data_IF_600378659147
#
_entry.id   IF_600378659147
#
_cell.length_a   1.000
_cell.length_b   1.000
_cell.length_c   1.000
_cell.angle_alpha   90.00
_cell.angle_beta   90.00
_cell.angle_gamma   90.00
#
_symmetry.space_group_name_H-M   'P 1'
#
loop_
_entity.id
_entity.type
_entity.pdbx_description
1 polymer ?
#
# COMPACT_ATOMS: atom_id res chain seq x y z
N UNK A 1 27.89 3.40 20.60
CA UNK A 1 28.06 4.84 20.19
C UNK A 1 27.41 4.73 18.68
N UNK A 2 26.01 5.57 19.21
CA UNK A 2 24.90 5.56 18.04
C UNK A 2 25.29 6.83 17.40
N UNK A 3 25.43 6.19 16.21
CA UNK A 3 26.01 7.38 15.22
C UNK A 3 24.28 8.17 15.36
N UNK A 4 24.85 9.68 15.46
CA UNK A 4 23.71 10.85 15.69
C UNK A 4 23.19 10.91 14.16
N UNK A 5 22.10 11.21 13.87
CA UNK A 5 21.84 11.30 12.83
C UNK A 5 21.39 12.99 12.28
N UNK A 6 21.80 13.81 11.31
CA UNK A 6 21.80 14.92 11.10
C UNK A 6 20.06 15.76 11.35
N UNK A 7 19.62 16.45 12.08
CA UNK A 7 18.59 17.59 11.74
C UNK A 7 18.97 18.04 10.64
N UNK A 8 17.93 17.42 9.73
CA UNK A 8 17.42 18.17 8.32
C UNK A 8 16.15 19.37 9.24
N UNK A 9 16.05 20.05 9.28
CA UNK A 9 15.45 21.15 9.67
C UNK A 9 15.07 21.79 7.66
N UNK A 10 14.17 21.60 7.30
CA UNK A 10 14.40 21.91 6.02
C UNK A 10 12.74 21.92 6.23
N UNK A 11 11.99 23.25 6.06
CA UNK A 11 10.35 23.40 5.68
C UNK A 11 9.99 22.67 4.37
N UNK A 12 8.97 21.91 3.84
CA UNK A 12 8.81 21.21 2.40
C UNK A 12 8.69 22.38 1.59
N UNK A 13 9.51 22.55 0.89
CA UNK A 13 9.51 23.21 -0.39
C UNK A 13 8.07 23.90 -0.76
N UNK A 14 7.96 24.79 -0.57
CA UNK A 14 6.45 25.49 -1.08
C UNK A 14 6.17 24.95 -1.89
N UNK A 15 4.93 24.41 -1.96
CA UNK A 15 3.82 23.06 -2.81
C UNK A 15 4.51 23.21 -3.96
N UNK A 16 4.66 22.30 -4.49
CA UNK A 16 5.27 21.90 -6.18
C UNK A 16 3.69 22.74 -6.49
N UNK A 17 4.59 23.87 -7.16
CA UNK A 17 3.61 24.61 -8.19
C UNK A 17 3.81 23.71 -9.78
N UNK A 18 2.89 23.05 -9.42
CA UNK A 18 3.01 22.46 -11.54
C UNK A 18 3.03 23.38 -12.42
N UNK A 19 4.07 23.63 -12.80
CA UNK A 19 4.35 24.67 -13.99
C UNK A 19 3.14 23.93 -15.12
N UNK A 20 2.09 23.86 -14.80
CA UNK A 20 1.20 23.54 -16.44
C UNK A 20 0.03 22.94 -15.36
N UNK A 21 -0.90 23.55 -15.65
CA UNK A 21 -2.42 22.72 -15.08
C UNK A 21 -3.25 22.41 -14.34
N UNK A 22 -3.39 24.08 -13.39
CA UNK A 22 -4.82 24.24 -13.04
C UNK A 22 -5.66 24.76 -13.94
N UNK A 23 -5.87 24.65 -15.18
CA UNK A 23 -6.71 25.05 -16.63
C UNK A 23 -6.31 24.25 -17.59
N UNK A 24 -6.05 22.93 -17.52
CA UNK A 24 -6.37 22.19 -18.09
C UNK A 24 -7.81 21.17 -18.37
N UNK A 25 -8.39 20.50 -19.19
CA UNK A 25 -10.17 20.18 -19.09
C UNK A 25 -9.72 19.37 -17.87
N UNK A 26 -10.78 19.79 -17.13
CA UNK A 26 -11.53 18.89 -16.06
C UNK A 26 -10.57 17.48 -15.93
N UNK A 27 -9.75 17.01 -15.00
CA UNK A 27 -9.59 15.67 -15.30
C UNK A 27 -10.69 14.40 -14.98
N UNK A 28 -11.24 13.89 -15.82
CA UNK A 28 -12.05 12.95 -16.03
C UNK A 28 -11.79 11.72 -15.70
N UNK A 29 -12.10 10.99 -14.35
CA UNK A 29 -11.52 9.81 -13.53
C UNK A 29 -11.32 8.63 -15.09
N UNK A 30 -10.57 7.81 -15.11
CA UNK A 30 -10.33 6.95 -16.31
C UNK A 30 -11.00 5.81 -16.01
N UNK A 31 -11.82 5.36 -14.97
CA UNK A 31 -12.75 4.70 -14.42
C UNK A 31 -13.77 4.88 -14.15
N UNK A 32 -14.77 4.22 -14.60
CA UNK A 32 -16.35 4.76 -14.30
C UNK A 32 -16.57 4.24 -12.68
N UNK A 33 -17.66 4.53 -12.43
CA UNK A 33 -18.52 4.02 -10.91
C UNK A 33 -19.26 2.49 -10.98
N UNK A 34 -19.37 2.51 -12.02
CA UNK A 34 -19.75 1.01 -12.68
C UNK A 34 -18.44 0.14 -12.83
N UNK A 35 -17.15 0.45 -13.39
CA UNK A 35 -16.21 -0.38 -13.09
C UNK A 35 -15.50 -0.51 -12.18
N UNK A 36 -15.79 0.32 -10.85
CA UNK A 36 -15.11 0.24 -9.55
C UNK A 36 -15.66 -0.82 -8.79
N UNK A 37 -16.87 -1.25 -8.73
CA UNK A 37 -17.52 -1.86 -7.89
C UNK A 37 -18.06 -3.57 -8.58
N UNK A 38 -18.16 -3.46 -9.83
CA UNK A 38 -18.81 -4.49 -10.57
C UNK A 38 -19.97 -5.19 -10.26
N UNK A 39 -20.89 -6.14 -10.97
CA UNK A 39 -21.67 -6.38 -10.82
C UNK A 39 -22.12 -6.88 -9.05
N UNK A 40 -22.66 -6.88 -8.49
CA UNK A 40 -22.93 -7.50 -7.22
C UNK A 40 -22.63 -8.71 -6.91
N UNK A 41 -21.81 -9.19 -6.54
CA UNK A 41 -21.39 -10.49 -6.17
C UNK A 41 -22.74 -11.68 -5.36
N UNK A 42 -22.94 -12.96 -5.07
CA UNK A 42 -23.35 -13.83 -4.47
C UNK A 42 -24.05 -13.07 -3.69
N UNK A 43 -25.15 -12.93 -2.89
CA UNK A 43 -25.21 -12.55 -1.57
C UNK A 43 -24.56 -13.21 -0.35
N UNK A 44 -23.82 -12.13 0.28
CA UNK A 44 -23.03 -12.19 1.55
C UNK A 44 -23.79 -12.84 3.07
N UNK A 45 -22.77 -14.23 3.43
CA UNK A 45 -23.61 -14.85 4.41
C UNK A 45 -23.79 -14.05 5.57
N UNK A 46 -24.86 -14.26 6.51
CA UNK A 46 -24.85 -13.15 7.68
C UNK A 46 -23.72 -12.95 8.48
N UNK A 47 -23.01 -14.01 8.70
CA UNK A 47 -21.44 -13.55 9.81
C UNK A 47 -20.89 -12.58 8.52
N UNK A 48 -20.78 -12.76 7.41
CA UNK A 48 -19.98 -11.19 6.66
C UNK A 48 -20.74 -10.41 7.14
N UNK A 49 -21.97 -10.24 6.87
CA UNK A 49 -22.62 -9.06 6.64
C UNK A 49 -22.45 -8.31 8.37
N UNK A 50 -22.15 -9.31 9.40
CA UNK A 50 -22.15 -8.84 10.83
C UNK A 50 -21.07 -8.24 11.20
N UNK A 51 -19.71 -8.77 10.51
CA UNK A 51 -18.35 -8.66 10.62
C UNK A 51 -18.24 -6.83 9.98
N UNK A 52 -19.26 -6.96 8.30
CA UNK A 52 -19.24 -5.41 7.66
C UNK A 52 -19.79 -4.86 9.33
N UNK A 53 -21.11 -4.89 9.48
CA UNK A 53 -21.94 -3.87 10.50
C UNK A 53 -20.68 -3.35 11.76
N UNK A 54 -19.81 -4.58 12.03
CA UNK A 54 -19.26 -3.95 13.81
C UNK A 54 -17.97 -3.49 13.24
N UNK A 55 -17.22 -3.39 12.02
CA UNK A 55 -15.97 -2.92 11.32
C UNK A 55 -16.52 -1.60 11.10
N UNK A 56 -17.93 -1.46 10.72
CA UNK A 56 -18.47 -0.12 9.84
C UNK A 56 -18.92 1.03 11.51
N UNK A 57 -19.30 0.10 12.63
CA UNK A 57 -19.54 0.64 13.64
C UNK A 57 -18.45 1.22 14.63
N UNK A 58 -16.92 0.20 14.11
CA UNK A 58 -15.73 0.96 14.94
C UNK A 58 -15.46 1.79 14.27
N UNK A 59 -15.26 1.66 13.18
CA UNK A 59 -15.11 3.16 11.91
C UNK A 59 -15.72 4.15 12.79
N UNK A 60 -17.00 4.30 12.49
CA UNK A 60 -17.68 4.81 13.19
C UNK A 60 -17.36 6.33 14.19
N UNK A 61 -17.44 5.14 15.27
CA UNK A 61 -16.76 5.48 16.66
C UNK A 61 -15.23 5.74 16.94
N UNK A 62 -14.53 5.51 15.90
CA UNK A 62 -13.02 5.81 15.88
C UNK A 62 -12.85 7.63 15.34
N UNK A 63 -14.27 8.10 14.28
CA UNK A 63 -14.23 9.01 13.81
C UNK A 63 -14.64 10.36 14.79
N UNK A 64 -15.96 9.78 15.47
CA UNK A 64 -16.28 10.65 16.66
C UNK A 64 -15.59 10.68 17.74
N UNK A 65 -14.60 10.19 18.61
CA UNK A 65 -13.93 9.66 19.33
C UNK A 65 -13.23 10.74 19.45
N UNK A 66 -12.64 11.98 20.24
CA UNK A 66 -11.66 12.34 20.79
C UNK A 66 -10.15 11.92 20.36
N UNK A 67 -9.53 12.43 19.14
CA UNK A 67 -7.95 11.91 18.94
C UNK A 67 -6.88 11.05 19.80
N UNK A 68 -6.69 11.85 20.77
CA UNK A 68 -6.25 11.17 22.07
C UNK A 68 -6.77 10.17 22.79
N UNK A 69 -7.73 9.77 22.84
CA UNK A 69 -8.95 8.84 23.24
C UNK A 69 -8.79 7.16 22.45
N UNK A 70 -8.90 7.63 20.79
CA UNK A 70 -9.34 6.66 19.97
C UNK A 70 -7.77 5.78 19.91
N UNK A 71 -6.50 6.91 19.75
CA UNK A 71 -5.38 6.00 19.51
C UNK A 71 -4.83 5.28 20.89
N UNK A 72 -5.12 5.86 22.00
CA UNK A 72 -5.19 5.20 23.16
C UNK A 72 -5.85 3.43 23.05
N UNK A 73 -6.67 3.83 23.16
CA UNK A 73 -7.78 2.55 22.74
C UNK A 73 -7.19 1.48 21.81
N UNK A 74 -6.94 2.40 20.46
CA UNK A 74 -5.76 1.54 19.20
C UNK A 74 -4.71 0.75 19.98
N UNK A 75 -3.99 1.51 20.54
CA UNK A 75 -2.78 0.83 21.27
C UNK A 75 -3.27 0.18 22.07
N UNK A 76 -3.46 -0.06 23.09
CA UNK A 76 -4.60 -1.16 24.23
C UNK A 76 -5.08 -2.13 23.30
N UNK A 77 -6.21 -1.79 22.15
CA UNK A 77 -6.02 -3.19 21.17
C UNK A 77 -5.32 -3.82 20.40
N UNK A 78 -4.55 -2.93 20.21
CA UNK A 78 -3.18 -3.79 19.53
C UNK A 78 -2.37 -4.45 20.48
N UNK A 79 -2.26 -4.19 21.28
CA UNK A 79 -1.74 -5.37 23.11
C UNK A 79 -2.38 -6.12 23.36
N UNK A 80 -4.07 -6.49 23.04
CA UNK A 80 -4.88 -7.17 23.51
C UNK A 80 -4.53 -8.40 22.15
N UNK A 81 -4.88 -7.88 20.56
CA UNK A 81 -4.97 -8.47 19.91
C UNK A 81 -3.51 -9.02 19.72
N UNK A 82 -2.39 -8.68 20.39
CA UNK A 82 -0.83 -9.82 20.40
C UNK A 82 -1.01 -10.59 21.13
N UNK A 83 -1.95 -10.41 22.50
CA UNK A 83 -1.58 -11.53 23.14
C UNK A 83 -2.71 -12.54 22.94
N UNK A 84 -3.84 -12.10 22.22
CA UNK A 84 -4.93 -13.21 21.94
C UNK A 84 -4.83 -14.03 20.39
N UNK A 85 -4.08 -13.67 19.43
CA UNK A 85 -3.95 -14.01 18.07
C UNK A 85 -2.57 -14.52 18.02
N UNK A 86 -2.48 -15.66 18.44
CA UNK A 86 -1.53 -16.39 18.85
C UNK A 86 -0.99 -16.64 17.29
N UNK A 87 -1.70 -16.98 15.63
CA UNK A 87 -1.27 -17.38 14.62
C UNK A 87 -0.91 -16.08 13.91
N UNK A 88 -1.46 -15.46 14.43
CA UNK A 88 -1.12 -14.31 13.67
C UNK A 88 0.38 -13.40 14.03
N UNK A 89 0.44 -13.53 15.82
CA UNK A 89 1.96 -13.58 16.16
C UNK A 89 2.83 -13.88 15.66
N UNK A 90 2.91 -15.68 15.76
CA UNK A 90 3.48 -16.41 15.11
C UNK A 90 4.02 -16.16 13.66
N UNK A 91 3.53 -15.62 12.97
CA UNK A 91 3.43 -15.05 11.24
C UNK A 91 4.19 -13.98 11.35
N UNK A 92 3.61 -13.24 12.01
CA UNK A 92 4.59 -11.59 12.23
C UNK A 92 5.65 -11.97 12.57
N UNK A 93 6.19 -13.13 13.99
CA UNK A 93 7.46 -13.51 14.39
C UNK A 93 8.57 -13.54 13.02
N UNK A 94 7.94 -14.69 12.34
CA UNK A 94 8.71 -15.77 11.28
C UNK A 94 9.00 -14.14 10.52
N UNK A 95 8.03 -13.49 9.75
CA UNK A 95 8.09 -12.27 8.68
C UNK A 95 9.54 -11.41 9.24
N UNK A 96 9.36 -10.78 10.80
CA UNK A 96 10.12 -10.07 11.12
C UNK A 96 11.42 -10.72 11.62
N UNK A 97 11.78 -12.14 11.70
CA UNK A 97 12.50 -12.52 11.96
C UNK A 97 13.86 -12.85 10.79
N UNK A 98 13.09 -12.81 9.71
CA UNK A 98 13.98 -12.88 7.96
C UNK A 98 14.46 -11.41 7.48
N UNK A 99 13.54 -10.55 8.23
CA UNK A 99 13.94 -8.51 8.09
C UNK A 99 14.91 -8.26 8.98
N UNK A 100 14.88 -9.15 9.77
CA UNK A 100 15.78 -8.32 11.46
C UNK A 100 17.15 -9.62 11.91
N UNK A 101 17.77 -10.53 11.30
CA UNK A 101 18.40 -11.77 11.26
C UNK A 101 18.97 -11.44 12.28
N UNK A 102 19.92 -10.35 12.67
CA UNK A 102 20.72 -10.02 13.73
C UNK A 102 20.07 -10.10 15.21
N UNK A 103 18.57 -9.82 15.00
CA UNK A 103 17.68 -9.72 16.27
C UNK A 103 18.02 -10.54 17.42
N UNK A 104 17.80 -10.28 18.90
CA UNK A 104 18.03 -11.05 19.48
C UNK A 104 16.35 -11.44 20.14
N UNK A 105 16.00 -12.43 20.58
CA UNK A 105 14.61 -13.20 20.67
C UNK A 105 14.19 -12.21 21.70
N UNK A 106 14.93 -11.30 22.54
CA UNK A 106 13.59 -10.15 23.51
C UNK A 106 13.85 -9.31 22.47
N UNK A 107 14.71 -8.55 21.34
CA UNK A 107 14.18 -7.57 20.29
C UNK A 107 13.06 -7.92 19.57
N UNK A 108 13.59 -9.19 18.70
CA UNK A 108 12.03 -9.90 18.24
C UNK A 108 10.92 -10.06 18.81
N UNK A 109 10.84 -10.39 19.87
CA UNK A 109 9.75 -10.20 20.69
C UNK A 109 8.94 -8.56 21.07
N UNK A 110 10.16 -7.57 20.99
CA UNK A 110 9.28 -6.49 21.54
C UNK A 110 9.30 -5.68 19.77
N UNK A 111 9.47 -5.78 18.98
CA UNK A 111 9.48 -5.92 17.47
C UNK A 111 7.97 -6.47 16.86
N UNK A 112 7.70 -7.23 17.00
CA UNK A 112 6.52 -8.79 17.21
C UNK A 112 5.45 -7.93 17.96
N UNK A 113 5.27 -7.12 19.09
CA UNK A 113 4.55 -5.93 19.90
C UNK A 113 4.69 -4.65 19.15
N UNK A 114 5.26 -4.40 18.46
CA UNK A 114 5.43 -2.89 18.05
C UNK A 114 4.57 -3.24 16.58
N UNK A 115 4.65 -4.40 16.17
CA UNK A 115 3.81 -4.03 14.99
C UNK A 115 2.43 -4.39 14.93
N UNK A 116 1.99 -5.06 15.94
CA UNK A 116 0.16 -5.14 16.36
C UNK A 116 0.25 -3.98 16.54
N UNK A 117 0.72 -2.84 17.77
CA UNK A 117 0.54 -1.73 17.71
C UNK A 117 0.08 -0.46 17.00
N UNK A 118 1.71 -0.55 16.05
CA UNK A 118 1.15 0.02 14.64
C UNK A 118 0.12 -0.08 13.52
N UNK A 119 0.10 -1.43 13.63
CA UNK A 119 -1.44 -1.72 12.50
C UNK A 119 -2.66 -1.25 13.49
N UNK A 120 -2.58 -1.60 14.44
CA UNK A 120 -3.92 -0.39 14.92
C UNK A 120 -4.08 0.45 14.78
N UNK A 121 -2.80 1.06 15.29
CA UNK A 121 -2.67 2.70 15.02
C UNK A 121 -3.56 3.11 13.67
N UNK A 122 -2.62 2.34 12.40
CA UNK A 122 -2.79 2.40 11.04
C UNK A 122 -4.47 2.50 10.85
N UNK A 123 -4.96 1.74 11.68
CA UNK A 123 -6.55 1.49 10.91
C UNK A 123 -7.35 2.63 11.82
N UNK A 124 -6.87 3.53 12.72
CA UNK A 124 -7.75 4.55 13.17
C UNK A 124 -6.89 5.63 12.32
N UNK A 125 -5.93 5.41 11.60
CA UNK A 125 -5.44 6.53 10.88
C UNK A 125 -6.40 6.92 9.46
N UNK A 126 -6.61 5.41 9.38
CA UNK A 126 -7.22 5.30 7.84
C UNK A 126 -8.84 5.50 7.54
N UNK A 127 -9.35 4.99 9.25
CA UNK A 127 -10.36 5.60 9.23
C UNK A 127 -11.12 7.44 9.41
N UNK A 128 -9.63 8.24 9.94
CA UNK A 128 -10.04 9.37 10.32
C UNK A 128 -9.03 9.82 8.94
N UNK A 129 -8.44 9.50 7.91
CA UNK A 129 -7.33 10.12 6.83
C UNK A 129 -8.69 11.18 6.31
N UNK A 130 -9.94 10.70 5.78
CA UNK A 130 -10.72 12.19 4.80
C UNK A 130 -11.03 12.96 5.95
N UNK A 131 -10.99 12.95 7.10
CA UNK A 131 -11.16 13.70 8.06
C UNK A 131 -10.28 14.91 8.58
N UNK A 132 -9.13 14.60 8.54
CA UNK A 132 -7.59 15.64 8.78
C UNK A 132 -7.66 16.89 7.81
N UNK A 133 -7.55 17.90 8.73
CA UNK A 133 -7.64 19.51 8.22
C UNK A 133 -5.79 19.51 7.81
N UNK A 134 -5.80 19.86 6.23
CA UNK A 134 -4.68 19.78 5.46
C UNK A 134 -4.04 20.54 6.16
N UNK A 135 -3.41 21.79 6.90
CA UNK A 135 -2.83 22.53 7.64
C UNK A 135 -2.27 21.72 9.06
N UNK A 136 -3.42 20.71 9.59
CA UNK A 136 -3.00 20.45 10.46
C UNK A 136 -1.87 19.20 10.40
N UNK A 137 -2.51 18.56 8.95
CA UNK A 137 -1.48 17.53 8.47
C UNK A 137 -0.16 17.52 8.16
N UNK A 138 -0.28 18.52 7.61
CA UNK A 138 1.69 19.35 7.16
C UNK A 138 2.26 19.89 8.01
N UNK A 139 1.52 20.28 9.41
CA UNK A 139 2.43 20.40 10.24
C UNK A 139 2.78 19.65 11.03
N UNK A 140 2.11 18.07 10.81
CA UNK A 140 2.40 17.19 11.65
C UNK A 140 3.13 16.00 10.65
N UNK A 141 3.28 16.47 9.31
CA UNK A 141 4.20 15.68 8.70
C UNK A 141 5.78 16.14 8.02
N UNK A 142 7.28 15.64 8.18
CA UNK A 142 7.97 15.98 7.34
C UNK A 142 8.32 15.01 6.66
N UNK A 143 8.99 15.53 5.36
CA UNK A 143 9.55 14.63 4.09
C UNK A 143 10.90 14.88 4.17
N UNK A 144 11.05 13.72 3.47
CA UNK A 144 12.85 13.53 2.93
C UNK A 144 12.88 12.69 1.24
N UNK A 145 14.02 13.29 0.64
CA UNK A 145 14.13 12.57 -0.71
C UNK A 145 12.91 13.17 -1.71
N UNK A 146 11.86 14.01 -1.60
CA UNK A 146 10.87 14.50 -2.13
C UNK A 146 11.46 14.95 -3.76
N UNK A 147 12.82 15.58 -3.34
CA UNK A 147 13.53 15.74 -5.18
C UNK A 147 13.25 14.25 -6.43
N UNK A 148 13.30 13.27 -5.88
CA UNK A 148 12.93 12.33 -6.85
C UNK A 148 11.77 11.82 -7.29
N UNK A 149 10.31 12.36 -6.32
CA UNK A 149 9.45 12.35 -7.01
C UNK A 149 8.65 13.39 -7.93
N UNK A 150 9.88 14.74 -7.61
CA UNK A 150 10.17 16.07 -8.50
C UNK A 150 10.27 15.73 -10.14
N UNK A 151 11.15 15.05 -10.12
CA UNK A 151 12.45 14.58 -11.19
C UNK A 151 11.68 13.41 -11.63
N UNK A 152 11.03 12.85 -11.21
CA UNK A 152 10.27 11.72 -11.59
C UNK A 152 9.13 11.97 -12.29
N UNK A 153 7.94 13.56 -12.00
CA UNK A 153 7.05 13.91 -12.38
C UNK A 153 7.62 14.90 -13.25
N UNK A 154 8.37 15.69 -13.70
CA UNK A 154 9.63 16.55 -14.73
C UNK A 154 9.23 15.70 -15.66
N UNK A 155 9.00 14.10 -16.10
CA UNK A 155 9.55 13.75 -16.98
C UNK A 155 7.86 13.86 -18.05
N UNK A 156 7.06 13.93 -17.55
CA UNK A 156 6.01 14.18 -17.86
C UNK A 156 5.20 12.97 -18.15
N UNK A 157 5.54 11.56 -17.53
CA UNK A 157 5.05 10.38 -17.88
C UNK A 157 3.71 9.54 -17.16
N UNK A 158 4.24 10.57 -15.95
CA UNK A 158 3.39 9.95 -14.47
C UNK A 158 4.18 9.28 -13.89
N UNK A 159 3.77 8.55 -13.00
CA UNK A 159 4.87 8.20 -11.73
C UNK A 159 4.47 6.85 -10.99
N UNK A 160 4.61 5.69 -11.47
CA UNK A 160 4.34 4.23 -10.45
C UNK A 160 5.30 4.62 -8.76
N UNK A 161 3.53 4.94 -8.02
CA UNK A 161 4.37 4.74 -6.62
C UNK A 161 4.54 3.53 -6.24
N UNK A 162 5.81 3.05 -5.67
CA UNK A 162 6.02 1.37 -4.87
C UNK A 162 5.42 1.75 -3.91
N UNK A 163 4.87 0.99 -3.10
CA UNK A 163 4.24 1.32 -1.98
C UNK A 163 4.23 -0.45 -1.01
N UNK A 164 4.65 -0.55 0.11
CA UNK A 164 4.66 -1.78 0.74
C UNK A 164 3.16 -1.52 1.78
N UNK A 165 2.72 -2.54 2.27
CA UNK A 165 1.95 -2.21 3.83
C UNK A 165 2.69 -1.90 4.49
N UNK A 166 3.20 -1.31 4.69
CA UNK A 166 3.83 0.16 5.28
C UNK A 166 3.67 1.54 6.05
N UNK A 167 3.64 1.31 7.44
CA UNK A 167 3.11 2.97 7.49
C UNK A 167 1.80 3.07 7.23
N UNK A 168 1.43 4.57 7.19
CA UNK A 168 0.28 4.98 6.78
C UNK A 168 -0.24 5.35 5.44
N UNK A 169 0.11 4.35 4.95
CA UNK A 169 -0.73 4.96 2.84
C UNK A 169 -1.46 5.65 2.79
N UNK A 170 -2.78 5.54 3.59
CA UNK A 170 -3.99 6.26 3.14
C UNK A 170 -3.73 7.38 3.61
N UNK A 171 -2.98 7.68 4.61
CA UNK A 171 -2.40 9.09 5.45
C UNK A 171 -1.37 9.83 4.30
N UNK A 172 -0.80 8.98 3.64
CA UNK A 172 -0.07 9.45 2.58
C UNK A 172 -0.95 10.02 1.31
N UNK A 173 -1.56 8.82 0.93
CA UNK A 173 -2.50 9.46 0.04
C UNK A 173 -3.52 10.39 -0.01
N UNK A 174 -3.58 11.12 1.41
CA UNK A 174 -4.73 12.40 1.76
C UNK A 174 -3.75 13.44 1.66
N UNK A 175 -2.05 13.31 2.01
CA UNK A 175 -1.60 14.37 1.92
C UNK A 175 -1.10 14.52 1.05
N UNK A 176 -1.06 13.77 -0.35
CA UNK A 176 -0.70 13.94 -1.62
C UNK A 176 -1.61 15.04 -2.58
N UNK A 177 -2.97 14.42 -1.85
CA UNK A 177 -3.57 15.24 -2.76
C UNK A 177 -4.16 17.04 -2.07
N UNK A 178 -3.59 16.72 -0.97
CA UNK A 178 -3.76 18.04 -0.55
C UNK A 178 -2.50 19.51 -0.73
N UNK A 179 -1.47 18.40 -1.30
CA UNK A 179 -0.47 19.15 -1.86
C UNK A 179 -0.94 19.29 -3.75
N UNK A 180 -1.81 18.94 -4.35
CA UNK A 180 -2.52 18.97 -5.47
C UNK A 180 -1.66 17.61 -6.66
N UNK A 181 -1.27 16.80 -6.06
CA UNK A 181 -0.94 14.90 -6.58
C UNK A 181 -2.25 14.55 -6.81
N UNK A 182 -2.26 14.28 -8.20
CA UNK A 182 -3.41 13.26 -8.68
C UNK A 182 -2.61 12.19 -8.18
N UNK A 183 -3.57 11.25 -8.03
CA UNK A 183 -3.33 9.68 -7.13
C UNK A 183 -4.61 8.43 -7.78
N UNK A 184 -3.75 7.78 -8.58
CA UNK A 184 -4.71 6.53 -8.79
C UNK A 184 -4.28 4.98 -7.36
N UNK A 185 -5.07 4.29 -7.08
CA UNK A 185 -4.59 2.88 -6.11
C UNK A 185 -5.20 2.19 -6.88
N UNK A 186 -4.13 1.11 -6.83
CA UNK A 186 -4.81 -0.36 -7.52
C UNK A 186 -5.08 -1.55 -5.89
N UNK A 187 -6.16 -1.64 -5.39
CA UNK A 187 -6.59 -2.21 -4.74
C UNK A 187 -7.32 -3.69 -5.00
N UNK A 188 -6.90 -4.59 -4.17
CA UNK A 188 -8.46 -5.87 -4.07
C UNK A 188 -9.18 -5.58 -3.55
N UNK A 189 -10.66 -5.96 -4.32
CA UNK A 189 -11.74 -5.89 -4.44
C UNK A 189 -11.85 -7.43 -2.67
N UNK A 190 -12.07 -6.17 -1.69
CA UNK A 190 -12.01 -7.04 -0.31
C UNK A 190 -13.49 -7.55 -0.08
N UNK A 191 -13.63 -8.71 0.95
CA UNK A 191 -15.19 -8.89 1.81
C UNK A 191 -14.63 -8.91 3.00
N UNK A 192 -16.02 -8.24 3.28
CA UNK A 192 -17.31 -7.77 3.14
C UNK A 192 -17.55 -6.96 1.80
N UNK A 193 -18.24 -6.54 0.91
CA UNK A 193 -18.21 -5.55 0.21
C UNK A 193 -18.57 -4.06 0.66
N UNK A 194 -19.68 -4.35 1.60
CA UNK A 194 -20.33 -3.02 2.18
C UNK A 194 -18.69 -2.44 2.85
N UNK A 195 -17.83 -3.03 3.49
CA UNK A 195 -16.74 -2.29 3.68
C UNK A 195 -15.77 -1.99 2.81
N UNK A 196 -15.58 -2.76 1.82
CA UNK A 196 -14.89 -2.12 0.62
C UNK A 196 -15.34 -1.03 -0.34
N UNK A 197 -16.38 -1.06 -0.14
CA UNK A 197 -17.31 0.21 -0.76
C UNK A 197 -17.20 1.87 -0.08
N UNK A 198 -16.98 1.04 1.62
CA UNK A 198 -16.77 2.53 2.46
C UNK A 198 -15.49 2.87 2.13
N UNK A 199 -14.30 2.32 1.95
CA UNK A 199 -13.12 2.48 1.51
C UNK A 199 -12.70 3.18 0.14
N UNK A 200 -13.77 2.63 -0.64
CA UNK A 200 -13.71 3.44 -1.90
C UNK A 200 -14.00 4.44 -1.94
N UNK A 201 -15.63 4.80 -1.10
CA UNK A 201 -15.89 6.47 -0.97
C UNK A 201 -15.06 6.93 0.22
N UNK A 202 -14.01 6.73 0.71
CA UNK A 202 -13.34 7.35 1.79
C UNK A 202 -11.98 7.55 1.15
N UNK A 203 -11.58 6.97 -0.14
CA UNK A 203 -10.68 7.42 -0.73
C UNK A 203 -11.03 8.59 -1.50
N UNK A 204 -12.37 8.35 -2.65
CA UNK A 204 -12.50 9.24 -3.49
C UNK A 204 -13.24 11.10 -2.33
N UNK A 205 -13.48 10.79 -1.36
CA UNK A 205 -13.57 11.84 -0.75
C UNK A 205 -12.78 12.53 -0.90
N UNK A 206 -11.25 12.19 -0.74
CA UNK A 206 -10.28 13.14 -0.34
C UNK A 206 -9.74 12.89 -1.57
N UNK A 207 -9.92 12.94 -3.08
CA UNK A 207 -10.00 13.21 -4.71
C UNK A 207 -8.89 11.56 -5.29
N UNK A 208 -8.55 10.47 -4.28
CA UNK A 208 -7.73 9.57 -5.14
C UNK A 208 -8.64 8.49 -5.32
N UNK A 209 -8.42 8.71 -6.77
CA UNK A 209 -9.10 7.38 -7.39
C UNK A 209 -8.65 5.77 -7.05
N UNK A 210 -10.08 5.21 -7.00
CA UNK A 210 -9.64 3.48 -6.49
C UNK A 210 -9.96 2.91 -7.75
N UNK A 211 -9.31 2.13 -8.26
CA UNK A 211 -8.95 1.04 -9.39
C UNK A 211 -9.35 -0.26 -8.84
N UNK A 212 -10.22 -1.11 -8.62
CA UNK A 212 -10.12 -2.42 -8.01
C UNK A 212 -9.65 -3.58 -9.41
N UNK A 213 -9.03 -4.21 -8.16
CA UNK A 213 -8.09 -5.34 -8.82
C UNK A 213 -8.95 -6.77 -8.58
N UNK A 214 -9.42 -7.16 -9.41
CA UNK A 214 -10.16 -8.73 -9.71
C UNK A 214 -9.59 -9.48 -9.30
N UNK A 215 -9.92 -11.12 -8.98
CA UNK A 215 -9.10 -12.14 -8.89
C UNK A 215 -9.23 -12.68 -10.41
N UNK A 216 -8.53 -13.69 -10.67
CA UNK A 216 -8.49 -14.17 -12.41
C UNK A 216 -9.94 -15.16 -12.52
N UNK A 217 -10.64 -15.15 -13.28
CA UNK A 217 -11.83 -15.66 -13.50
C UNK A 217 -12.90 -14.72 -14.30
N UNK A 218 -12.62 -12.93 -13.92
CA UNK A 218 -13.50 -12.22 -14.76
C UNK A 218 -12.49 -11.76 -15.45
N UNK A 219 -12.80 -11.92 -16.98
CA UNK A 219 -12.14 -11.04 -17.96
C UNK A 219 -11.58 -9.53 -17.84
N UNK A 220 -10.31 -9.58 -17.49
CA UNK A 220 -9.57 -8.34 -18.00
C UNK A 220 -9.32 -8.13 -16.52
N UNK A 221 -8.70 -9.16 -15.77
CA UNK A 221 -8.02 -8.31 -14.34
C UNK A 221 -6.26 -8.17 -14.28
N UNK A 222 -5.74 -8.48 -15.59
CA UNK A 222 -4.70 -8.02 -15.35
C UNK A 222 -4.12 -6.78 -15.88
N UNK A 223 -3.09 -5.89 -15.10
CA UNK A 223 -2.45 -4.98 -15.76
C UNK A 223 -2.34 -4.84 -16.95
N UNK A 224 -1.97 -5.59 -18.34
CA UNK A 224 -2.22 -5.61 -19.14
C UNK A 224 -3.50 -5.74 -20.14
N UNK A 225 -4.80 -5.88 -19.13
CA UNK A 225 -6.15 -5.94 -20.07
C UNK A 225 -6.62 -5.07 -19.87
N UNK A 226 -8.20 -4.69 -19.85
CA UNK A 226 -8.94 -3.22 -19.63
C UNK A 226 -8.46 -2.32 -18.70
N UNK A 227 -7.56 -2.75 -17.65
CA UNK A 227 -7.24 -2.10 -16.32
C UNK A 227 -6.07 -1.41 -17.06
N UNK A 228 -5.00 -2.12 -17.51
CA UNK A 228 -4.22 -1.31 -18.17
C UNK A 228 -4.17 -0.12 -18.65
N UNK A 229 -5.10 -0.57 -20.30
CA UNK A 229 -5.15 1.21 -20.59
C UNK A 229 -6.06 2.46 -19.59
N UNK A 230 -6.54 2.06 -18.37
CA UNK A 230 -6.81 3.17 -18.14
C UNK A 230 -5.91 3.81 -16.90
N UNK A 231 -5.01 2.86 -16.57
CA UNK A 231 -3.80 3.12 -15.56
C UNK A 231 -2.63 3.65 -16.84
N UNK A 232 -2.82 3.46 -17.95
CA UNK A 232 -2.11 4.14 -19.20
C UNK A 232 -2.73 5.66 -19.23
N UNK A 233 -4.16 5.57 -19.31
CA UNK A 233 -4.34 7.14 -19.42
C UNK A 233 -4.11 8.10 -17.92
N UNK A 234 -4.17 7.18 -16.86
CA UNK A 234 -3.79 7.74 -15.72
C UNK A 234 -2.32 8.79 -16.10
N UNK A 235 -0.96 7.54 -16.20
CA UNK A 235 -0.05 8.23 -16.39
C UNK A 235 0.37 9.44 -17.77
N UNK A 236 -0.48 9.04 -18.78
CA UNK A 236 0.06 10.58 -19.60
C UNK A 236 -0.61 11.30 -19.33
N UNK A 237 -1.57 11.32 -18.13
CA UNK A 237 -2.24 12.94 -17.70
C UNK A 237 -1.08 13.15 -16.39
N UNK A 238 0.11 12.52 -16.21
CA UNK A 238 1.20 12.89 -15.51
C UNK A 238 0.98 12.82 -14.25
N UNK A 239 -0.06 11.78 -13.98
CA UNK A 239 -0.21 11.51 -12.79
C UNK A 239 0.25 10.04 -11.71
N UNK A 240 0.20 10.11 -10.40
CA UNK A 240 0.47 9.46 -9.68
C UNK A 240 -0.14 7.75 -9.83
N UNK A 241 0.63 6.68 -9.81
CA UNK A 241 -0.50 5.35 -9.71
C UNK A 241 0.38 4.52 -8.73
N UNK A 242 -0.57 4.37 -7.28
CA UNK A 242 -0.38 3.72 -6.68
C UNK A 242 -0.31 2.00 -6.47
N UNK A 243 0.84 1.40 -6.03
CA UNK A 243 0.85 0.04 -6.27
C UNK A 243 1.17 -0.64 -4.98
N UNK A 244 0.42 -1.10 -4.11
CA UNK A 244 1.27 -1.69 -2.90
C UNK A 244 1.56 -3.90 -3.79
N UNK A 245 3.27 -4.01 -3.55
CA UNK A 245 3.74 -4.86 -4.30
C UNK A 245 4.20 -5.95 -3.07
N UNK A 246 4.68 -5.60 -1.84
CA UNK A 246 4.82 -6.16 -1.01
C UNK A 246 5.08 -7.95 -0.88
N UNK A 247 3.54 -7.87 -1.78
CA UNK A 247 2.94 -9.63 -1.52
C UNK A 247 1.91 -9.95 -2.81
N UNK A 248 2.61 -10.79 -3.18
CA UNK A 248 1.62 -11.71 -4.21
C UNK A 248 0.05 -12.12 -4.16
N UNK A 249 -0.47 -11.29 -4.42
CA UNK A 249 -2.28 -11.88 -4.79
C UNK A 249 -2.75 -12.01 -5.65
N UNK A 250 -2.04 -12.16 -6.95
CA UNK A 250 -2.97 -12.70 -8.35
C UNK A 250 -2.79 -14.57 -8.34
N UNK A 251 -1.15 -15.33 -7.27
CA UNK A 251 -0.46 -16.15 -7.79
C UNK A 251 0.22 -15.97 -8.70
N UNK A 252 0.40 -15.17 -9.33
CA UNK A 252 1.49 -15.22 -11.19
C UNK A 252 2.43 -14.27 -10.67
N UNK A 253 3.06 -14.10 -9.52
CA UNK A 253 3.76 -13.12 -9.12
C UNK A 253 4.95 -13.83 -9.71
N UNK A 254 6.38 -13.32 -10.11
CA UNK A 254 7.95 -13.55 -10.25
C UNK A 254 8.40 -13.84 -9.02
N UNK A 255 8.89 -15.31 -9.01
CA UNK A 255 10.08 -15.88 -7.94
C UNK A 255 10.78 -14.51 -8.32
N UNK A 256 11.57 -13.96 -6.37
CA UNK A 256 12.64 -13.15 -6.40
C UNK A 256 13.32 -13.60 -5.13
N UNK A 257 14.52 -13.26 -5.12
CA UNK A 257 15.22 -12.99 -3.46
C UNK A 257 14.04 -11.82 -2.74
N UNK A 258 13.74 -12.34 -1.69
CA UNK A 258 13.30 -10.90 -0.59
C UNK A 258 14.11 -11.26 1.06
N UNK A 259 14.32 -10.66 1.67
CA UNK A 259 15.25 -10.79 2.48
C UNK A 259 16.04 -12.15 2.62
N UNK A 260 16.73 -12.13 1.33
CA UNK A 260 17.78 -13.43 1.66
C UNK A 260 16.81 -15.03 1.09
N UNK A 261 15.39 -15.17 0.88
CA UNK A 261 14.66 -15.95 0.66
C UNK A 261 13.64 -15.73 -0.21
N UNK A 262 13.18 -16.86 -1.08
CA UNK A 262 12.73 -16.55 -2.03
C UNK A 262 11.13 -16.34 -2.10
N UNK A 263 10.46 -15.59 -2.91
CA UNK A 263 9.26 -15.32 -2.38
C UNK A 263 8.86 -14.12 -3.65
N UNK A 264 7.39 -14.56 -4.64
CA UNK A 264 6.80 -14.68 -5.38
C UNK A 264 6.56 -13.03 -5.21
N UNK A 265 6.73 -12.15 -5.90
CA UNK A 265 6.54 -10.60 -6.25
C UNK A 265 5.54 -10.12 -6.99
N UNK A 266 4.76 -9.05 -7.50
CA UNK A 266 3.70 -9.05 -8.16
C UNK A 266 4.49 -8.11 -9.68
N UNK A 267 4.33 -8.65 -10.54
CA UNK A 267 5.22 -7.93 -11.74
C UNK A 267 4.36 -6.59 -12.14
N UNK A 268 3.30 -6.23 -11.47
CA UNK A 268 2.30 -5.01 -12.08
C UNK A 268 3.07 -4.10 -12.08
N UNK A 269 3.58 -3.32 -11.00
CA UNK A 269 4.76 -2.46 -11.06
C UNK A 269 5.70 -2.08 -12.50
N UNK A 270 5.90 -3.06 -12.39
CA UNK A 270 7.53 -3.35 -13.70
C UNK A 270 6.66 -3.22 -15.19
N UNK A 271 5.41 -4.29 -15.08
CA UNK A 271 4.11 -4.29 -16.41
C UNK A 271 4.80 -2.41 -16.77
N UNK A 272 3.89 -1.73 -15.37
CA UNK A 272 3.20 -0.46 -16.34
C UNK A 272 4.65 0.43 -16.39
N UNK A 273 5.71 0.45 -15.63
CA UNK A 273 6.23 1.37 -16.00
C UNK A 273 6.65 1.01 -17.50
N UNK A 274 7.35 -0.35 -17.64
CA UNK A 274 7.65 -0.50 -19.21
C UNK A 274 6.81 0.14 -20.33
N UNK A 275 5.35 -0.28 -20.11
CA UNK A 275 4.89 0.22 -21.02
C UNK A 275 4.37 1.24 -21.00
N UNK A 276 4.52 2.50 -20.37
CA UNK A 276 4.40 3.75 -19.80
C UNK A 276 5.61 4.87 -20.09
N UNK A 277 6.96 3.86 -19.92
CA UNK A 277 7.86 4.77 -19.37
C UNK A 277 7.93 5.63 -18.24
N UNK A 278 6.88 5.07 -17.51
CA UNK A 278 6.87 6.19 -16.28
C UNK A 278 7.57 5.38 -14.82
N UNK A 279 8.67 6.56 -14.30
CA UNK A 279 9.30 5.58 -12.93
C UNK A 279 8.83 5.43 -12.03
N UNK A 280 9.52 4.22 -11.32
CA UNK A 280 8.84 3.52 -10.39
C UNK A 280 9.70 4.26 -9.06
N UNK A 281 9.07 4.83 -8.63
CA UNK A 281 9.65 5.82 -7.22
C UNK A 281 8.74 5.36 -6.02
N UNK A 282 9.56 4.51 -4.86
CA UNK A 282 9.12 3.66 -3.85
C UNK A 282 8.97 5.37 -2.46
N UNK A 283 7.72 4.78 -2.57
CA UNK A 283 7.28 5.82 -1.08
C UNK A 283 6.62 5.23 0.05
N UNK A 284 7.11 5.42 1.19
CA UNK A 284 6.40 5.38 2.74
C UNK A 284 6.35 6.19 3.77
N UNK A 285 4.62 6.54 4.06
CA UNK A 285 4.13 7.47 5.14
C UNK A 285 4.78 6.97 6.56
N UNK A 286 5.65 7.05 7.07
CA UNK A 286 6.14 6.46 8.40
C UNK A 286 4.94 7.18 9.61
N UNK A 287 4.89 6.21 10.56
CA UNK A 287 4.21 6.43 11.79
C UNK A 287 5.14 7.51 12.80
N UNK A 288 5.09 8.03 13.33
CA UNK A 288 6.52 9.00 14.31
C UNK A 288 5.71 9.19 15.84
N UNK A 289 5.87 9.40 16.91
CA UNK A 289 5.67 9.71 18.06
C UNK A 289 4.79 11.17 18.30
N UNK A 290 3.94 11.74 19.07
CA UNK A 290 3.05 12.46 19.15
C UNK A 290 2.05 12.68 17.58
N UNK A 291 1.82 11.53 17.29
CA UNK A 291 0.49 11.11 16.18
C UNK A 291 1.14 12.19 14.89
N UNK A 292 2.17 12.66 15.08
CA UNK A 292 3.36 12.72 13.47
C UNK A 292 3.66 11.55 12.39
N UNK A 293 3.83 11.57 11.19
CA UNK A 293 4.57 11.35 10.00
C UNK A 293 5.62 11.69 9.36
N UNK A 294 6.36 11.06 9.24
CA UNK A 294 7.44 11.25 8.05
C UNK A 294 6.90 10.40 6.75
N UNK A 295 7.07 11.53 5.61
CA UNK A 295 7.07 10.80 4.48
C UNK A 295 8.44 10.60 3.37
N UNK A 296 8.95 9.24 2.94
CA UNK A 296 9.95 9.16 2.75
C UNK A 296 9.96 8.96 1.49
N UNK A 297 11.04 9.39 0.26
CA UNK A 297 11.13 9.08 -0.84
C UNK A 297 11.92 8.48 -1.01
N UNK A 298 12.05 7.75 -1.91
CA UNK A 298 13.67 6.72 -2.19
C UNK A 298 13.39 6.99 -3.81
N UNK A 299 14.91 7.00 -4.57
CA UNK A 299 15.35 7.60 -6.04
C UNK A 299 14.30 6.00 -6.92
N UNK A 300 14.16 6.92 -7.80
CA UNK A 300 13.69 5.88 -8.71
C UNK A 300 14.30 4.78 -8.99
N UNK A 301 13.75 3.32 -8.89
CA UNK A 301 13.98 2.08 -9.66
C UNK A 301 13.96 1.99 -11.24
N UNK A 302 15.18 1.87 -11.81
CA UNK A 302 15.04 1.89 -13.03
C UNK A 302 14.99 0.42 -13.73
N UNK A 303 13.68 0.39 -14.23
CA UNK A 303 13.79 -1.19 -14.86
C UNK A 303 13.22 -1.41 -16.43
N UNK A 304 13.78 -0.38 -16.96
CA UNK A 304 13.75 -0.03 -18.32
C UNK A 304 14.67 -1.28 -19.29
N UNK A 305 14.57 -2.04 -20.26
CA UNK A 305 15.09 -2.88 -21.02
C UNK A 305 15.39 -4.12 -20.39
N UNK A 306 14.83 -4.20 -19.30
CA UNK A 306 15.37 -5.63 -18.41
C UNK A 306 14.43 -6.90 -18.59
N UNK A 307 14.94 -7.86 -18.33
CA UNK A 307 13.96 -9.11 -18.67
C UNK A 307 13.00 -9.10 -17.04
N UNK A 308 11.86 -9.46 -17.10
CA UNK A 308 10.84 -9.33 -15.64
C UNK A 308 11.48 -9.97 -14.70
N UNK A 309 12.37 -11.16 -14.57
CA UNK A 309 13.19 -11.49 -13.57
C UNK A 309 14.06 -10.58 -12.85
N UNK A 310 14.94 -9.98 -13.48
CA UNK A 310 15.96 -8.88 -13.24
C UNK A 310 15.03 -7.64 -12.70
N UNK A 311 13.97 -7.12 -13.19
CA UNK A 311 13.11 -5.86 -13.26
C UNK A 311 12.70 -5.98 -11.82
N UNK A 312 11.67 -7.26 -11.47
CA UNK A 312 11.26 -7.78 -10.05
C UNK A 312 11.95 -7.67 -9.19
N UNK A 313 13.00 -8.31 -9.54
CA UNK A 313 14.25 -8.18 -8.39
C UNK A 313 14.74 -6.87 -7.85
N UNK A 314 14.93 -5.79 -8.87
CA UNK A 314 15.23 -4.41 -8.75
C UNK A 314 13.91 -3.83 -7.58
N UNK A 315 12.84 -4.05 -8.36
CA UNK A 315 11.64 -3.90 -7.24
C UNK A 315 11.67 -4.40 -5.64
N UNK A 316 11.98 -5.73 -5.70
CA UNK A 316 12.36 -6.16 -4.12
C UNK A 316 13.19 -5.63 -3.78
N UNK A 317 14.40 -5.30 -4.23
CA UNK A 317 15.30 -4.32 -2.97
C UNK A 317 14.90 -3.10 -3.21
N UNK A 318 13.89 -2.89 -3.73
CA UNK A 318 13.50 -1.35 -3.06
C UNK A 318 12.43 -1.21 -2.19
N UNK A 319 11.62 -2.33 -1.86
CA UNK A 319 11.06 -2.79 -0.80
C UNK A 319 11.45 -3.11 0.29
N UNK A 320 12.77 -3.61 0.00
CA UNK A 320 13.53 -4.34 1.51
C UNK A 320 13.80 -2.49 1.70
N UNK A 321 14.35 -2.03 1.08
CA UNK A 321 15.11 -0.50 1.72
C UNK A 321 13.48 0.25 2.07
N UNK A 322 12.29 -0.13 1.79
CA UNK A 322 11.26 0.38 2.39
C UNK A 322 10.70 0.07 3.65
N UNK A 323 11.03 -1.14 3.82
CA UNK A 323 10.74 -2.12 5.16
C UNK A 323 12.01 -1.73 6.07
N UNK A 324 12.95 -1.41 5.86
CA UNK A 324 13.84 -1.38 6.83
C UNK A 324 14.04 -0.26 7.24
N UNK A 325 13.58 0.80 6.97
CA UNK A 325 13.12 1.92 7.69
C UNK A 325 12.33 1.97 8.99
N UNK A 326 11.88 1.11 9.40
CA UNK A 326 10.88 0.91 10.28
C UNK A 326 10.30 -0.67 10.32
N UNK A 327 11.13 -1.48 10.36
CA UNK A 327 10.26 -3.36 10.21
C UNK A 327 9.25 -3.28 10.96
N UNK A 328 8.91 -2.68 11.91
CA UNK A 328 7.65 -2.28 12.92
C UNK A 328 6.45 -2.07 12.65
N UNK A 329 6.83 -1.42 11.42
CA UNK A 329 5.47 -0.52 10.78
C UNK A 329 5.29 -1.72 9.46
N UNK A 330 5.73 -2.59 9.17
CA UNK A 330 5.50 -3.34 7.73
C UNK A 330 4.56 -4.13 8.45
N UNK A 331 3.05 -3.92 7.50
CA UNK A 331 1.55 -4.64 7.68
C UNK A 331 1.30 -6.12 8.02
N UNK A 332 2.66 -6.91 7.23
CA UNK A 332 2.58 -8.57 6.65
C UNK A 332 1.94 -9.35 7.46
N UNK A 333 0.66 -9.55 8.07
CA UNK A 333 -0.28 -10.39 8.53
C UNK A 333 -0.17 -11.60 7.72
N UNK A 334 0.53 -11.65 6.76
CA UNK A 334 0.45 -12.81 5.75
C UNK A 334 1.56 -13.44 5.19
N UNK A 335 1.80 -15.22 4.49
CA UNK A 335 2.67 -15.89 3.80
C UNK A 335 3.12 -15.03 2.69
N UNK A 336 4.76 -14.65 2.43
CA UNK A 336 4.97 -13.89 1.75
C UNK A 336 5.72 -14.86 0.89
N UNK A 337 6.93 -15.31 1.88
CA UNK A 337 7.74 -16.16 1.19
C UNK A 337 7.45 -17.61 0.35
N UNK A 338 7.66 -18.17 -0.37
CA UNK A 338 7.35 -19.18 -0.92
C UNK A 338 7.24 -20.67 0.03
N UNK A 339 8.12 -20.86 1.01
CA UNK A 339 8.30 -21.56 2.10
C UNK A 339 7.42 -21.42 3.06
N UNK A 340 6.10 -20.70 3.35
CA UNK A 340 5.37 -19.88 4.33
C UNK A 340 4.07 -20.34 3.67
N UNK A 341 4.28 -20.19 2.18
CA UNK A 341 3.00 -20.89 1.78
C UNK A 341 2.11 -21.85 1.04
N UNK A 342 1.18 -22.24 1.71
CA UNK A 342 0.40 -23.86 1.70
C UNK A 342 1.09 -24.15 0.15
N UNK A 343 1.09 -25.67 0.32
CA UNK A 343 1.73 -26.53 -1.12
C UNK A 343 0.65 -26.02 -2.75
N UNK A 344 0.80 -25.74 -3.35
CA UNK A 344 -0.06 -25.68 -4.91
C UNK A 344 -0.86 -26.83 -4.65
N UNK A 345 -2.02 -26.71 -4.67
CA UNK A 345 -2.98 -28.20 -5.35
C UNK A 345 -2.55 -28.06 -6.64
N UNK A 346 -1.87 -28.69 -7.09
CA UNK A 346 -2.02 -29.33 -8.63
C UNK A 346 -3.12 -29.89 -8.72
N UNK A 347 -3.72 -28.56 -9.88
CA UNK A 347 -4.63 -29.12 -10.67
C UNK A 347 -4.68 -30.55 -11.81
N UNK A 348 -5.25 -31.68 -11.46
CA UNK A 348 -4.04 -32.65 -12.57
C UNK A 348 -5.13 -32.20 -13.34
N UNK A 349 -4.52 -31.62 -14.57
CA UNK A 349 -5.26 -31.74 -15.66
C UNK A 349 -5.05 -33.49 -15.94
N UNK A 350 -6.21 -34.38 -15.79
CA UNK A 350 -6.78 -35.43 -16.49
C UNK A 350 -6.54 -35.24 -17.78
N UNK A 351 -5.41 -35.89 -18.65
CA UNK A 351 -5.59 -36.10 -19.95
C UNK A 351 -6.64 -36.76 -20.16
N UNK A 352 -7.52 -36.63 -21.23
CA UNK A 352 -9.02 -37.72 -21.61
C UNK A 352 -8.46 -38.60 -21.95
N UNK A 353 -9.10 -39.86 -21.23
CA UNK A 353 -9.06 -41.09 -22.06
C UNK A 353 -8.62 -41.00 -23.55
N UNK A 354 -7.60 -41.70 -24.58
CA UNK A 354 -8.08 -41.98 -25.79
C UNK A 354 -9.46 -43.08 -25.55
N UNK A 355 -10.05 -42.37 -26.66
CA UNK A 355 -11.36 -43.46 -27.61
C UNK A 355 -10.58 -44.38 -28.17
#
# INVERSE_FOLDING_TARGET
MTPSVPRASGAPPGGYRGSGNRSGPAYQPAFGAADRLGPPSRPESPRLRLTAAVWLAVWELARMLPESLVFGVADLGGRLAHRVSVRARARVARNLARVLPAATDAELSRAVRGAFRSYARYWVEAFRAADLDPADLDARTTTDGFAHLDAALEGGRGVVVLLAHHGSWDVAGRWAETHGYHLAVVVEVLRPRRLFERFVRLREAFGVEVVPLRRRGASGSEVGGPLGGGLQRVAAANHMIGLLADRDMSRTGVEVSLFGESAPLPRGPVVLSQRTGAPIVPITMLQRPGRRWHLQVLPAVDVDGLAPQAAVARVARALEQLVLLDPVQWHCFSPVWTADRPPRQRRSHAAPAPT
#
